data_IF_966642138352
#
_entry.id   IF_966642138352
#
_cell.length_a   1.000
_cell.length_b   1.000
_cell.length_c   1.000
_cell.angle_alpha   90.00
_cell.angle_beta   90.00
_cell.angle_gamma   90.00
#
_symmetry.space_group_name_H-M   'P 1'
#
loop_
_entity.id
_entity.type
_entity.pdbx_description
1 polymer ?
#
# COMPACT_ATOMS: atom_id res chain seq x y z
N UNK A 1 46.25 -56.14 -22.49
CA UNK A 1 45.78 -56.18 -23.66
C UNK A 1 45.22 -55.29 -24.13
N UNK A 2 45.64 -55.47 -25.62
CA UNK A 2 45.37 -54.76 -26.48
C UNK A 2 44.57 -55.27 -27.67
N UNK A 3 43.80 -54.31 -28.12
CA UNK A 3 42.90 -54.49 -29.85
C UNK A 3 43.20 -53.37 -30.36
N UNK A 4 43.48 -53.72 -31.37
CA UNK A 4 43.50 -52.19 -32.56
C UNK A 4 42.67 -52.70 -33.66
N UNK A 5 41.59 -51.71 -34.09
CA UNK A 5 41.35 -51.25 -35.74
C UNK A 5 40.14 -51.25 -35.86
N UNK A 6 39.13 -51.08 -36.92
CA UNK A 6 38.44 -50.96 -36.92
C UNK A 6 37.82 -50.15 -38.25
N UNK A 7 38.24 -49.64 -39.08
CA UNK A 7 38.26 -48.31 -39.81
C UNK A 7 36.95 -48.96 -40.80
N UNK A 8 35.63 -47.87 -40.90
CA UNK A 8 34.52 -48.45 -42.14
C UNK A 8 34.46 -47.29 -42.86
N UNK A 9 34.82 -46.54 -43.32
CA UNK A 9 33.98 -45.68 -44.56
C UNK A 9 33.58 -46.23 -45.79
N UNK A 10 32.57 -45.56 -46.05
CA UNK A 10 31.55 -45.27 -47.50
C UNK A 10 30.54 -45.54 -47.24
N UNK A 11 28.90 -44.76 -47.87
CA UNK A 11 29.36 -43.57 -48.35
C UNK A 11 28.24 -44.05 -49.71
N UNK A 12 26.97 -43.41 -49.31
CA UNK A 12 26.41 -42.99 -50.46
C UNK A 12 24.91 -42.42 -49.81
N UNK A 13 25.08 -41.09 -50.19
CA UNK A 13 24.33 -40.44 -51.42
C UNK A 13 23.21 -41.02 -52.27
N UNK A 14 21.80 -40.39 -51.45
CA UNK A 14 20.76 -40.41 -51.96
C UNK A 14 20.34 -38.55 -52.03
N UNK A 15 20.47 -38.24 -53.09
CA UNK A 15 19.67 -36.71 -53.36
C UNK A 15 18.50 -36.45 -53.88
N UNK A 16 17.24 -36.93 -53.96
CA UNK A 16 16.15 -36.49 -54.23
C UNK A 16 15.50 -35.05 -53.95
N UNK A 17 15.48 -34.40 -55.30
CA UNK A 17 15.06 -33.24 -55.20
C UNK A 17 13.62 -33.13 -55.65
N UNK A 18 13.12 -31.69 -55.62
CA UNK A 18 12.01 -31.26 -56.15
C UNK A 18 10.54 -31.48 -56.08
N UNK A 19 10.06 -31.11 -55.86
CA UNK A 19 8.46 -30.33 -55.75
C UNK A 19 7.81 -29.26 -55.54
N UNK A 20 7.78 -28.62 -56.48
CA UNK A 20 7.76 -27.04 -55.87
C UNK A 20 6.60 -26.66 -56.69
N UNK A 21 5.33 -25.80 -56.24
CA UNK A 21 4.47 -25.72 -56.47
C UNK A 21 4.17 -24.16 -55.69
N UNK A 22 4.42 -23.19 -56.24
CA UNK A 22 3.88 -22.01 -55.67
C UNK A 22 2.63 -21.06 -56.60
N UNK A 23 1.43 -21.27 -55.90
CA UNK A 23 0.55 -20.60 -56.63
C UNK A 23 -0.41 -19.54 -55.10
N UNK A 24 -0.44 -18.32 -55.18
CA UNK A 24 -1.73 -17.42 -54.37
C UNK A 24 -1.99 -18.21 -53.06
N UNK A 25 -2.74 -16.81 -52.36
CA UNK A 25 -3.03 -15.19 -51.92
C UNK A 25 -3.44 -14.90 -50.71
N UNK A 26 -2.86 -13.68 -49.63
CA UNK A 26 -2.47 -12.38 -50.69
C UNK A 26 -1.39 -12.42 -49.13
N UNK A 27 -0.90 -10.85 -48.99
CA UNK A 27 -0.89 -10.21 -47.57
C UNK A 27 1.02 -9.56 -48.00
N UNK A 28 0.64 -8.76 -48.73
CA UNK A 28 2.09 -7.78 -49.20
C UNK A 28 1.43 -6.80 -47.99
N UNK A 29 2.68 -6.71 -46.71
CA UNK A 29 2.78 -5.73 -45.91
C UNK A 29 4.42 -5.12 -45.87
N UNK A 30 4.33 -4.08 -46.65
CA UNK A 30 5.36 -3.17 -46.74
C UNK A 30 6.28 -3.10 -45.74
N UNK A 31 7.47 -3.32 -45.93
CA UNK A 31 8.78 -2.78 -44.72
C UNK A 31 9.37 -2.04 -45.41
N UNK A 32 8.92 -0.25 -45.26
CA UNK A 32 10.07 0.41 -45.93
C UNK A 32 9.45 1.94 -45.36
N UNK A 33 11.07 2.75 -44.77
CA UNK A 33 10.57 4.13 -44.69
C UNK A 33 9.57 4.72 -43.39
N UNK A 34 10.24 5.39 -42.16
CA UNK A 34 9.51 6.07 -41.16
C UNK A 34 10.84 7.28 -41.26
N UNK A 35 10.42 8.39 -41.88
CA UNK A 35 11.01 9.54 -41.25
C UNK A 35 11.20 9.72 -40.54
N UNK A 36 12.76 10.43 -40.39
CA UNK A 36 13.29 10.76 -38.65
C UNK A 36 12.92 12.38 -38.53
N UNK A 37 12.87 12.59 -37.12
CA UNK A 37 12.18 13.74 -36.92
C UNK A 37 10.24 13.76 -36.53
N UNK A 38 9.75 14.49 -35.87
CA UNK A 38 10.18 15.39 -35.08
C UNK A 38 9.48 14.90 -34.02
N UNK A 39 10.52 15.35 -32.83
CA UNK A 39 9.63 15.37 -31.49
C UNK A 39 9.02 16.58 -31.27
N UNK A 40 7.65 16.49 -30.97
CA UNK A 40 7.26 17.40 -30.72
C UNK A 40 6.97 17.33 -28.96
N UNK A 41 7.73 17.85 -28.25
CA UNK A 41 7.61 18.26 -26.91
C UNK A 41 6.49 18.91 -26.40
N UNK A 42 5.23 17.99 -25.85
CA UNK A 42 4.33 18.68 -25.41
C UNK A 42 4.39 19.28 -23.93
N UNK A 43 5.41 20.07 -23.73
CA UNK A 43 5.68 20.87 -22.55
C UNK A 43 4.40 21.20 -21.86
N UNK A 44 3.59 20.13 -20.76
CA UNK A 44 2.26 20.88 -19.95
C UNK A 44 2.96 21.08 -18.66
N UNK A 45 3.64 22.49 -18.87
CA UNK A 45 4.02 23.16 -17.56
C UNK A 45 3.43 23.91 -16.70
N UNK A 46 2.43 23.48 -16.51
CA UNK A 46 1.31 24.09 -15.61
C UNK A 46 1.43 23.16 -13.83
N UNK A 47 2.33 23.97 -13.45
CA UNK A 47 3.04 23.86 -12.14
C UNK A 47 2.48 25.20 -11.41
N UNK A 48 1.79 24.94 -10.39
CA UNK A 48 1.00 26.09 -9.65
C UNK A 48 2.76 26.95 -8.49
N UNK A 49 2.95 27.34 -9.23
CA UNK A 49 3.93 28.82 -8.39
C UNK A 49 3.16 29.16 -7.30
N UNK A 50 3.44 28.39 -6.31
CA UNK A 50 2.76 28.64 -4.57
C UNK A 50 3.92 29.83 -4.09
N UNK A 51 3.09 31.07 -4.09
CA UNK A 51 3.78 32.10 -3.29
C UNK A 51 4.00 32.02 -2.08
N UNK A 52 4.97 30.79 -1.48
CA UNK A 52 5.44 31.23 -0.33
C UNK A 52 5.81 32.21 0.56
N UNK A 53 4.88 32.99 1.01
CA UNK A 53 4.99 34.09 1.71
C UNK A 53 5.41 33.56 3.41
N UNK A 54 6.90 34.39 3.06
CA UNK A 54 7.07 34.17 4.76
C UNK A 54 6.39 34.97 5.56
N UNK A 55 5.32 34.22 6.54
CA UNK A 55 4.43 34.69 7.66
C UNK A 55 5.50 34.94 8.43
N UNK A 56 6.26 36.23 8.94
CA UNK A 56 6.90 35.72 10.70
C UNK A 56 6.27 35.60 11.49
N UNK A 57 6.51 34.27 12.43
CA UNK A 57 5.81 33.96 13.58
C UNK A 57 6.04 34.62 14.52
N UNK A 58 5.32 35.52 14.92
CA UNK A 58 5.37 36.99 15.73
C UNK A 58 5.50 35.94 17.05
N UNK A 59 6.72 36.03 17.74
CA UNK A 59 6.87 35.76 19.25
C UNK A 59 6.14 36.14 20.79
N UNK A 60 5.07 35.83 20.78
CA UNK A 60 4.17 35.79 21.86
C UNK A 60 5.01 35.71 22.95
N UNK A 61 5.74 36.79 23.94
CA UNK A 61 6.50 37.17 24.71
C UNK A 61 5.28 36.80 26.01
N UNK A 62 5.27 35.38 26.82
CA UNK A 62 4.36 35.64 28.19
C UNK A 62 5.11 36.28 29.19
N UNK A 63 4.57 37.59 29.65
CA UNK A 63 5.40 38.30 31.02
C UNK A 63 5.01 37.22 32.12
N UNK A 64 5.67 36.83 32.95
CA UNK A 64 5.10 36.16 34.27
C UNK A 64 5.64 37.23 35.41
N UNK A 65 4.24 38.03 35.39
CA UNK A 65 4.37 38.81 36.93
C UNK A 65 3.03 37.89 37.75
N UNK A 66 2.68 37.81 38.42
CA UNK A 66 2.64 38.17 40.08
C UNK A 66 2.83 36.95 41.09
N UNK A 67 3.79 37.46 42.23
CA UNK A 67 4.20 37.15 43.28
C UNK A 67 2.95 37.39 44.19
N UNK A 68 2.27 36.46 44.92
CA UNK A 68 0.99 36.53 46.29
C UNK A 68 1.29 35.09 47.17
N UNK A 69 2.16 35.39 48.14
CA UNK A 69 2.04 34.57 49.57
C UNK A 69 1.26 35.22 50.24
N UNK A 70 0.09 34.45 50.57
CA UNK A 70 -0.52 34.22 51.17
C UNK A 70 -0.66 32.81 52.44
N UNK A 71 -0.20 32.95 53.31
CA UNK A 71 -0.30 32.26 54.64
C UNK A 71 -1.58 32.54 55.36
N UNK A 72 -2.90 31.45 55.49
CA UNK A 72 -3.59 31.41 56.99
C UNK A 72 -4.27 30.21 56.82
N UNK A 73 -4.44 29.55 58.35
CA UNK A 73 -5.47 28.51 58.16
C UNK A 73 -6.39 29.30 58.61
N UNK A 74 -7.64 29.23 58.51
CA UNK A 74 -9.22 28.66 59.86
C UNK A 74 -9.68 27.96 58.98
N UNK A 75 -10.57 26.86 60.10
CA UNK A 75 -11.28 25.65 59.70
C UNK A 75 -12.29 25.78 60.63
N UNK A 76 -14.14 26.48 59.73
CA UNK A 76 -15.17 26.47 60.61
C UNK A 76 -15.64 25.47 60.53
N UNK A 77 -16.16 24.84 61.64
CA UNK A 77 -17.13 23.19 61.56
C UNK A 77 -18.52 24.31 61.80
N UNK A 78 -18.90 23.41 60.35
CA UNK A 78 -20.35 23.76 60.45
C UNK A 78 -21.36 22.72 59.65
N UNK A 79 -22.31 21.93 61.05
CA UNK A 79 -22.80 21.68 60.53
C UNK A 79 -24.49 22.14 60.88
N UNK A 80 -24.81 22.38 59.30
CA UNK A 80 -26.15 22.62 58.58
C UNK A 80 -26.42 22.29 57.43
N UNK A 81 -27.40 21.71 56.82
CA UNK A 81 -27.77 21.29 55.38
C UNK A 81 -28.47 22.22 55.00
N UNK A 82 -28.54 22.95 54.48
CA UNK A 82 -29.11 23.71 53.06
C UNK A 82 -29.76 22.86 51.90
N UNK A 83 -31.23 22.89 52.00
CA UNK A 83 -31.76 22.56 50.50
C UNK A 83 -32.19 23.46 49.89
N UNK A 84 -30.72 24.36 49.59
CA UNK A 84 -31.25 25.34 48.72
C UNK A 84 -30.55 24.69 47.02
N UNK A 85 -31.79 25.62 46.43
CA UNK A 85 -31.50 25.66 45.05
C UNK A 85 -30.42 26.61 44.42
N UNK A 86 -29.56 26.09 44.95
CA UNK A 86 -28.07 26.44 44.12
C UNK A 86 -27.98 26.85 42.57
N UNK A 87 -29.24 27.46 41.91
CA UNK A 87 -28.90 28.35 40.10
C UNK A 87 -27.67 29.02 41.00
N UNK A 88 -26.55 28.88 41.64
CA UNK A 88 -25.81 29.97 41.35
C UNK A 88 -25.09 30.29 39.85
N UNK A 89 -25.18 31.22 39.27
CA UNK A 89 -25.40 31.56 37.93
C UNK A 89 -24.37 30.71 37.17
N UNK A 90 -24.46 30.00 36.26
CA UNK A 90 -23.56 29.35 35.52
C UNK A 90 -22.59 30.23 34.56
N UNK A 91 -21.33 30.39 34.66
CA UNK A 91 -20.57 31.00 33.83
C UNK A 91 -21.09 31.19 32.59
N UNK A 92 -20.67 32.11 31.64
CA UNK A 92 -20.69 31.82 30.44
C UNK A 92 -20.23 31.15 29.75
N UNK A 93 -18.58 30.53 30.16
CA UNK A 93 -17.94 29.67 30.09
C UNK A 93 -18.71 28.24 29.73
N UNK A 94 -19.20 28.20 31.12
CA UNK A 94 -19.98 26.62 31.54
C UNK A 94 -20.85 26.27 30.77
N UNK A 95 -21.89 27.62 30.80
CA UNK A 95 -23.06 27.64 29.87
C UNK A 95 -22.41 27.06 28.27
N UNK A 96 -21.40 27.83 28.01
CA UNK A 96 -20.89 26.98 26.52
C UNK A 96 -20.99 25.93 26.47
N UNK A 97 -19.69 25.63 27.49
CA UNK A 97 -19.36 24.04 27.43
C UNK A 97 -20.67 23.30 27.66
N UNK A 98 -21.62 23.73 27.96
CA UNK A 98 -22.90 22.59 27.85
C UNK A 98 -23.50 22.76 26.91
N UNK A 99 -23.57 23.69 26.25
CA UNK A 99 -24.51 24.07 24.96
C UNK A 99 -23.79 23.36 23.44
N UNK A 100 -22.60 23.52 23.75
CA UNK A 100 -21.93 23.05 22.39
C UNK A 100 -20.46 21.86 22.70
N UNK A 101 -20.98 21.08 23.85
CA UNK A 101 -19.83 20.25 24.07
C UNK A 101 -18.78 20.78 24.34
N UNK A 102 -17.70 21.68 24.62
CA UNK A 102 -16.69 22.17 24.48
C UNK A 102 -16.53 21.35 26.04
N UNK A 103 -15.11 21.50 26.41
CA UNK A 103 -14.41 21.40 27.78
C UNK A 103 -13.78 22.40 28.29
N UNK A 104 -14.14 22.85 29.58
CA UNK A 104 -13.23 23.50 30.64
C UNK A 104 -12.28 22.85 31.20
N UNK A 105 -10.77 23.33 31.32
CA UNK A 105 -10.12 21.93 32.11
C UNK A 105 -9.35 22.82 32.61
N UNK A 106 -8.60 21.98 33.65
CA UNK A 106 -7.96 22.82 34.44
C UNK A 106 -6.51 23.04 34.71
N UNK A 107 -5.80 22.71 33.50
CA UNK A 107 -4.76 23.12 32.95
C UNK A 107 -4.02 21.71 32.95
N UNK A 108 -4.48 21.01 33.33
CA UNK A 108 -3.53 19.64 33.76
C UNK A 108 -4.24 18.80 32.12
N UNK A 109 -3.01 17.77 31.93
CA UNK A 109 -3.15 16.93 30.83
C UNK A 109 -4.46 15.53 31.13
N UNK A 110 -5.88 16.03 30.42
CA UNK A 110 -6.61 15.21 30.42
C UNK A 110 -6.85 14.24 29.40
N UNK A 111 -5.71 13.99 28.53
CA UNK A 111 -5.82 12.91 27.40
C UNK A 111 -6.84 12.89 26.55
N UNK A 112 -7.70 14.49 26.30
CA UNK A 112 -9.37 14.58 25.42
C UNK A 112 -7.85 14.58 23.71
N UNK A 113 -6.94 15.00 23.73
CA UNK A 113 -6.21 15.33 22.51
C UNK A 113 -5.95 14.02 21.94
N UNK A 114 -6.50 12.69 22.40
CA UNK A 114 -5.79 11.17 21.90
C UNK A 114 -7.26 10.76 21.38
N UNK A 115 -7.89 11.40 22.09
CA UNK A 115 -10.02 11.09 21.64
C UNK A 115 -10.24 11.99 20.63
N UNK A 116 -9.32 12.89 20.52
CA UNK A 116 -9.74 13.82 18.70
C UNK A 116 -9.23 13.81 17.52
N UNK A 117 -8.47 12.41 17.91
CA UNK A 117 -7.36 11.81 16.92
C UNK A 117 -8.35 10.90 16.27
N UNK A 118 -8.82 11.43 14.79
CA UNK A 118 -9.69 10.23 14.14
C UNK A 118 -9.17 8.80 14.15
N UNK A 119 -9.67 8.17 14.10
CA UNK A 119 -9.28 6.36 14.04
C UNK A 119 -8.28 6.16 12.74
N UNK A 120 -7.52 5.59 12.61
CA UNK A 120 -6.61 5.57 11.17
C UNK A 120 -6.93 4.21 11.02
N UNK A 121 -7.61 3.23 11.50
CA UNK A 121 -7.32 1.63 11.20
C UNK A 121 -8.01 1.40 9.98
N UNK A 122 -9.33 1.71 9.82
CA UNK A 122 -10.13 1.67 8.84
C UNK A 122 -8.95 1.91 7.40
N UNK A 123 -8.91 3.12 7.10
CA UNK A 123 -7.83 3.59 6.29
C UNK A 123 -6.36 3.05 5.96
N UNK A 124 -5.77 2.18 6.93
CA UNK A 124 -4.57 2.00 7.16
C UNK A 124 -5.02 0.28 6.58
N UNK A 125 -6.11 -0.14 6.83
CA UNK A 125 -6.61 -1.21 6.29
C UNK A 125 -6.56 -1.56 5.14
N UNK A 126 -7.39 -0.71 4.56
CA UNK A 126 -7.96 -0.48 3.10
C UNK A 126 -6.70 0.45 2.48
N UNK A 127 -5.47 0.30 2.41
CA UNK A 127 -4.66 0.70 1.80
C UNK A 127 -3.76 -0.53 0.52
N UNK A 128 -4.17 -1.55 0.76
CA UNK A 128 -4.47 -2.32 -0.28
C UNK A 128 -6.05 -2.79 -0.58
N UNK A 129 -6.25 -2.56 -2.13
CA UNK A 129 -7.87 -2.89 -2.76
C UNK A 129 -8.00 -4.64 -2.17
N UNK A 130 -9.34 -4.99 -1.84
CA UNK A 130 -9.27 -6.80 -1.91
C UNK A 130 -9.25 -7.35 -2.86
N UNK A 131 -9.08 -8.34 -3.93
CA UNK A 131 -8.86 -9.09 -4.99
C UNK A 131 -10.51 -9.71 -5.45
N UNK A 132 -11.31 -8.78 -5.63
CA UNK A 132 -12.88 -9.21 -6.30
C UNK A 132 -12.49 -10.68 -6.99
N UNK A 133 -11.32 -11.49 -7.74
CA UNK A 133 -11.49 -12.84 -7.94
C UNK A 133 -11.56 -13.69 -6.74
N UNK A 134 -11.07 -12.86 -5.15
CA UNK A 134 -10.97 -13.89 -3.96
C UNK A 134 -12.21 -13.76 -3.17
N UNK A 135 -13.33 -12.87 -3.39
CA UNK A 135 -14.05 -12.47 -2.70
C UNK A 135 -15.74 -13.28 -3.05
N UNK A 136 -15.69 -13.54 -4.62
CA UNK A 136 -16.67 -13.88 -5.55
C UNK A 136 -16.06 -15.56 -5.60
N UNK A 137 -17.07 -16.59 -5.06
CA UNK A 137 -16.76 -17.86 -5.12
C UNK A 137 -16.91 -18.46 -6.73
N UNK A 138 -17.60 -17.41 -7.62
CA UNK A 138 -18.09 -17.72 -8.64
C UNK A 138 -17.36 -17.57 -9.61
N UNK A 139 -16.20 -16.20 -9.40
CA UNK A 139 -15.08 -15.72 -10.35
C UNK A 139 -13.72 -16.91 -10.57
N UNK A 140 -13.97 -17.42 -11.21
CA UNK A 140 -12.55 -18.42 -11.76
C UNK A 140 -11.19 -17.20 -11.92
N UNK A 141 -10.24 -17.73 -11.16
CA UNK A 141 -9.18 -17.01 -11.81
C UNK A 141 -8.45 -17.68 -12.93
N UNK A 142 -8.13 -17.21 -14.15
CA UNK A 142 -7.61 -17.44 -15.19
C UNK A 142 -6.18 -17.65 -15.23
N UNK A 143 -5.43 -17.26 -14.35
CA UNK A 143 -3.96 -17.13 -13.98
C UNK A 143 -3.80 -18.54 -13.35
N UNK A 144 -4.72 -18.97 -12.44
CA UNK A 144 -4.65 -20.30 -11.70
C UNK A 144 -4.85 -21.38 -12.64
N UNK A 145 -5.65 -21.51 -13.57
CA UNK A 145 -6.02 -22.40 -14.36
C UNK A 145 -5.24 -22.47 -15.41
N UNK A 146 -4.36 -21.83 -15.66
CA UNK A 146 -3.11 -21.94 -16.60
C UNK A 146 -1.98 -22.33 -15.84
N UNK A 147 -1.94 -21.74 -14.79
CA UNK A 147 -0.44 -22.62 -13.65
C UNK A 147 -0.54 -23.89 -13.21
N UNK A 148 -2.11 -24.40 -13.42
CA UNK A 148 -2.41 -25.77 -12.93
C UNK A 148 -2.26 -26.52 -14.24
N UNK A 149 -2.70 -26.09 -15.73
CA UNK A 149 -2.39 -27.03 -16.84
C UNK A 149 -0.59 -26.62 -17.27
N UNK A 150 0.21 -26.41 -16.68
CA UNK A 150 1.25 -25.82 -17.10
C UNK A 150 1.83 -27.19 -15.64
N UNK A 151 1.23 -26.90 -14.77
CA UNK A 151 1.75 -27.71 -13.60
C UNK A 151 1.78 -29.56 -14.05
N UNK A 152 -0.07 -29.78 -14.60
CA UNK A 152 -0.15 -30.88 -14.81
C UNK A 152 1.14 -31.59 -16.55
N UNK A 153 0.99 -30.88 -17.55
CA UNK A 153 1.80 -30.64 -18.48
C UNK A 153 3.54 -31.11 -17.56
N UNK A 154 4.32 -30.32 -16.91
CA UNK A 154 5.50 -30.60 -16.48
C UNK A 154 5.06 -32.00 -15.70
N UNK A 155 4.28 -32.25 -14.77
CA UNK A 155 4.01 -33.92 -14.02
C UNK A 155 4.41 -34.98 -15.11
N UNK A 156 3.59 -35.10 -16.27
CA UNK A 156 3.58 -35.38 -17.34
C UNK A 156 5.19 -35.72 -17.59
N UNK A 157 5.82 -34.43 -17.73
CA UNK A 157 7.29 -35.20 -18.47
C UNK A 157 7.99 -35.30 -16.89
N UNK A 158 7.85 -35.58 -16.30
CA UNK A 158 8.86 -35.87 -15.20
C UNK A 158 9.67 -34.54 -14.29
N UNK A 159 8.75 -33.28 -14.94
CA UNK A 159 9.34 -32.21 -14.45
C UNK A 159 8.97 -31.55 -13.34
N UNK A 160 8.10 -31.45 -13.00
CA UNK A 160 7.10 -31.03 -11.89
C UNK A 160 8.35 -30.83 -10.32
N UNK A 161 7.98 -30.07 -10.03
CA UNK A 161 8.51 -29.83 -8.53
C UNK A 161 8.40 -30.83 -7.70
N UNK A 162 9.60 -31.37 -7.04
CA UNK A 162 9.13 -32.49 -6.17
C UNK A 162 8.46 -32.86 -4.85
N UNK A 163 7.94 -33.52 -4.06
CA UNK A 163 7.60 -33.66 -3.42
C UNK A 163 8.50 -32.56 -1.96
N UNK A 164 7.61 -32.01 -1.03
CA UNK A 164 8.96 -31.27 0.17
C UNK A 164 9.35 -32.08 0.98
N UNK A 165 10.57 -32.38 0.58
CA UNK A 165 11.36 -32.82 1.83
C UNK A 165 12.17 -33.93 0.23
N UNK A 166 11.82 -34.54 -0.64
CA UNK A 166 12.19 -35.62 -1.36
C UNK A 166 13.62 -34.96 -2.19
N UNK A 167 14.43 -33.92 -2.11
CA UNK A 167 15.34 -33.19 -3.05
C UNK A 167 16.56 -33.63 -2.38
N UNK A 168 17.50 -32.84 -2.72
CA UNK A 168 19.10 -33.10 -1.88
C UNK A 168 19.32 -33.77 -1.30
N UNK A 169 18.61 -33.64 -0.28
CA UNK A 169 19.17 -34.34 0.84
C UNK A 169 18.22 -35.58 1.64
N UNK A 170 17.44 -35.63 0.61
CA UNK A 170 16.38 -37.29 0.65
C UNK A 170 17.58 -38.55 0.74
N UNK A 171 18.15 -38.57 -0.29
CA UNK A 171 19.15 -39.61 -0.48
C UNK A 171 20.50 -39.55 0.31
N UNK A 172 20.25 -39.00 1.61
CA UNK A 172 21.28 -38.58 2.71
C UNK A 172 21.13 -39.56 3.64
N UNK A 173 21.33 -40.90 3.60
CA UNK A 173 21.10 -41.54 4.82
C UNK A 173 21.97 -42.86 4.89
#
# INVERSE_FOLDING_TARGET
>A
MAFRWGLGQLASSLRYAIAATPEATEGVITLAQMPRGIATLVTGSDAPRALTSLIPFSAWSTSKNNSNSRLFQTSPTHSASPEESHHAKESIEQIRSRIFGTHIGDGLRSGRKVLRAPLLGEKLAAYYPDDIVKSDPLMISIKAEKAKLKLDRLKRRGKAPPKKGAGKRAGKK
#
